data_IF_830900958970
#
_entry.id   IF_830900958970
#
_cell.length_a   1.000
_cell.length_b   1.000
_cell.length_c   1.000
_cell.angle_alpha   90.00
_cell.angle_beta   90.00
_cell.angle_gamma   90.00
#
_symmetry.space_group_name_H-M   'P 1'
#
loop_
_entity.id
_entity.type
_entity.pdbx_description
1 polymer ?
#
# COMPACT_ATOMS: atom_id res chain seq x y z
N UNK A 1 -14.42 -34.70 -4.63
CA UNK A 1 -13.40 -36.46 -5.45
C UNK A 1 -12.36 -35.24 -5.35
N UNK A 2 -11.46 -35.89 -4.93
CA UNK A 2 -9.77 -34.87 -4.69
C UNK A 2 -9.12 -35.33 -6.61
N UNK A 3 -9.41 -34.39 -7.08
CA UNK A 3 -8.69 -34.24 -8.39
C UNK A 3 -6.83 -34.85 -8.72
N UNK A 4 -6.22 -34.86 -7.19
CA UNK A 4 -4.91 -35.06 -7.60
C UNK A 4 -4.86 -36.51 -6.34
N UNK A 5 -3.72 -37.39 -6.65
CA UNK A 5 -3.40 -38.34 -5.42
C UNK A 5 -2.59 -37.82 -4.94
N UNK A 6 -2.06 -38.69 -3.77
CA UNK A 6 -1.61 -38.00 -2.64
C UNK A 6 0.14 -37.50 -3.14
N UNK A 7 0.35 -38.28 -3.75
CA UNK A 7 2.21 -38.33 -4.54
C UNK A 7 2.05 -36.88 -5.11
N UNK A 8 1.02 -36.87 -6.14
CA UNK A 8 1.19 -35.42 -7.12
C UNK A 8 0.97 -34.32 -6.37
N UNK A 9 0.05 -34.40 -5.23
CA UNK A 9 -0.36 -32.89 -4.18
C UNK A 9 1.20 -33.06 -3.45
N UNK A 10 1.34 -33.77 -2.74
CA UNK A 10 3.06 -33.59 -2.31
C UNK A 10 3.81 -33.19 -2.57
N UNK A 11 3.73 -33.26 -4.01
CA UNK A 11 5.13 -33.23 -5.43
C UNK A 11 4.41 -31.60 -5.36
N UNK A 12 3.17 -31.09 -6.08
CA UNK A 12 3.02 -29.83 -5.81
C UNK A 12 3.18 -28.97 -5.01
N UNK A 13 2.67 -29.26 -3.69
CA UNK A 13 3.08 -28.49 -2.26
C UNK A 13 4.34 -28.23 -1.64
N UNK A 14 5.59 -28.81 -2.62
CA UNK A 14 6.85 -29.12 -2.23
C UNK A 14 7.21 -27.82 -3.53
N UNK A 15 6.34 -27.76 -4.42
CA UNK A 15 7.42 -26.24 -5.47
C UNK A 15 6.72 -25.31 -5.38
N UNK A 16 5.75 -25.11 -3.90
CA UNK A 16 4.94 -24.16 -3.20
C UNK A 16 6.28 -22.79 -3.09
N UNK A 17 6.55 -21.73 -3.51
CA UNK A 17 7.65 -20.63 -2.49
C UNK A 17 6.97 -20.31 -2.04
N UNK A 18 7.54 -19.64 -1.09
CA UNK A 18 7.38 -19.16 0.33
C UNK A 18 7.87 -17.69 -0.09
N UNK A 19 9.10 -17.24 -1.04
CA UNK A 19 9.05 -15.82 -1.31
C UNK A 19 9.56 -16.01 -2.57
N UNK A 20 9.65 -14.70 -3.43
CA UNK A 20 9.12 -14.14 -4.32
C UNK A 20 8.53 -14.73 -5.23
N UNK A 21 6.99 -14.92 -5.27
CA UNK A 21 6.10 -15.34 -5.51
C UNK A 21 5.46 -14.57 -6.67
N UNK A 22 4.76 -15.17 -7.79
CA UNK A 22 4.36 -14.16 -8.64
C UNK A 22 3.73 -12.86 -8.52
N UNK A 23 2.72 -12.97 -7.20
CA UNK A 23 1.87 -11.32 -6.61
C UNK A 23 3.01 -10.67 -5.99
N UNK A 24 4.28 -11.26 -5.40
CA UNK A 24 4.89 -10.31 -4.89
C UNK A 24 5.75 -9.85 -6.10
N UNK A 25 5.98 -10.44 -7.10
CA UNK A 25 6.75 -9.79 -8.18
C UNK A 25 6.50 -8.89 -8.90
N UNK A 26 5.15 -9.02 -8.85
CA UNK A 26 3.84 -8.03 -10.01
C UNK A 26 3.71 -6.48 -9.18
N UNK A 27 3.90 -6.80 -7.74
CA UNK A 27 3.87 -5.34 -7.05
C UNK A 27 5.33 -5.07 -7.03
N UNK A 28 6.21 -5.66 -6.83
CA UNK A 28 7.74 -5.07 -6.43
C UNK A 28 7.75 -4.28 -8.02
N UNK A 29 7.60 -4.74 -9.31
CA UNK A 29 7.58 -4.30 -10.75
C UNK A 29 7.43 -2.96 -10.39
N UNK A 30 5.84 -2.36 -10.54
CA UNK A 30 4.80 -1.97 -10.63
C UNK A 30 5.68 -0.74 -9.31
N UNK A 31 5.92 -0.69 -8.13
CA UNK A 31 5.93 -0.05 -7.30
C UNK A 31 8.01 0.25 -7.63
N UNK A 32 8.96 -0.43 -8.11
CA UNK A 32 10.13 -0.11 -8.66
C UNK A 32 10.02 1.04 -9.77
N UNK A 33 9.36 0.37 -11.01
CA UNK A 33 8.88 1.61 -12.12
C UNK A 33 8.19 2.91 -11.90
N UNK A 34 7.34 2.70 -11.03
CA UNK A 34 7.25 4.42 -10.44
C UNK A 34 8.29 4.96 -9.66
N UNK A 35 9.01 4.82 -8.96
CA UNK A 35 10.42 4.89 -8.58
C UNK A 35 10.04 4.85 -6.68
N UNK A 36 9.68 4.08 -6.94
CA UNK A 36 9.91 3.33 -5.37
C UNK A 36 10.58 2.82 -4.36
N UNK A 37 11.51 3.38 -3.43
CA UNK A 37 12.19 2.72 -2.98
C UNK A 37 11.86 1.58 -1.90
N UNK A 38 12.39 0.70 -1.92
CA UNK A 38 11.43 -0.21 -0.75
C UNK A 38 12.93 -1.32 -0.17
N UNK A 39 12.32 -2.04 0.95
CA UNK A 39 13.27 -3.08 1.43
C UNK A 39 12.23 -4.73 1.11
N UNK A 40 12.95 -5.79 0.87
CA UNK A 40 12.35 -6.82 0.84
C UNK A 40 12.19 -7.85 2.12
N UNK A 41 11.05 -8.66 2.35
CA UNK A 41 11.09 -9.54 3.52
C UNK A 41 11.94 -9.26 4.91
N UNK A 42 12.04 -8.11 5.40
CA UNK A 42 12.33 -7.87 6.63
C UNK A 42 12.28 -8.20 7.75
N UNK A 43 13.21 -9.07 7.89
CA UNK A 43 12.96 -10.57 9.40
C UNK A 43 12.95 -9.42 11.03
N UNK A 44 13.26 -8.06 10.52
CA UNK A 44 13.25 -7.29 12.03
C UNK A 44 12.06 -7.00 12.31
N UNK A 45 10.93 -7.24 11.43
CA UNK A 45 9.90 -6.42 11.40
C UNK A 45 8.37 -7.86 12.17
N UNK A 46 7.51 -7.52 12.75
CA UNK A 46 6.54 -8.55 13.09
C UNK A 46 6.26 -9.03 11.73
N UNK A 47 5.69 -10.54 11.62
CA UNK A 47 5.22 -11.21 10.18
C UNK A 47 6.21 -11.19 8.88
N UNK A 48 7.65 -10.39 9.24
CA UNK A 48 8.46 -10.70 8.25
C UNK A 48 7.63 -9.82 6.80
N UNK A 49 7.47 -8.85 6.46
CA UNK A 49 6.83 -7.91 5.80
C UNK A 49 7.50 -8.00 4.27
N UNK A 50 6.28 -8.59 3.03
CA UNK A 50 6.88 -8.91 1.59
C UNK A 50 7.48 -7.06 1.56
N UNK A 51 7.41 -6.20 1.34
CA UNK A 51 7.83 -4.97 1.05
C UNK A 51 7.44 -3.86 2.30
N UNK A 52 8.58 -3.37 2.34
CA UNK A 52 8.55 -1.82 3.67
C UNK A 52 9.39 -0.71 2.37
N UNK A 53 8.25 0.22 2.87
CA UNK A 53 8.08 1.48 2.46
C UNK A 53 8.42 2.48 3.35
N UNK A 54 9.96 2.51 3.81
CA UNK A 54 10.51 3.13 4.80
C UNK A 54 10.19 4.35 4.75
N UNK A 55 10.48 5.57 3.78
CA UNK A 55 10.46 6.75 3.59
C UNK A 55 8.43 6.98 3.89
N UNK A 56 7.86 5.99 3.67
CA UNK A 56 6.10 6.35 3.87
C UNK A 56 5.42 6.19 4.77
N UNK A 57 6.37 5.26 5.58
CA UNK A 57 6.09 4.60 6.87
C UNK A 57 4.91 3.29 6.48
N UNK A 58 4.87 3.03 5.69
CA UNK A 58 3.95 1.56 5.52
C UNK A 58 4.86 0.17 5.31
N UNK A 59 4.09 -0.61 5.43
CA UNK A 59 4.42 -1.84 4.95
C UNK A 59 3.71 -2.91 4.39
N UNK A 60 3.63 -3.80 3.24
CA UNK A 60 3.06 -4.19 2.74
C UNK A 60 3.03 -5.88 2.75
N UNK A 61 2.15 -6.67 3.05
CA UNK A 61 1.98 -8.43 2.69
C UNK A 61 1.39 -8.59 1.73
N UNK A 62 1.70 -9.51 1.19
CA UNK A 62 1.10 -9.88 -0.25
C UNK A 62 0.62 -11.33 0.36
N UNK A 63 -1.07 -11.42 0.68
CA UNK A 63 -1.27 -12.56 1.01
C UNK A 63 -2.15 -13.70 0.00
N UNK A 64 -1.57 -14.85 -0.17
CA UNK A 64 -2.14 -15.43 -0.56
C UNK A 64 -3.66 -16.61 0.05
N UNK A 65 -4.84 -16.38 -1.69
CA UNK A 65 -5.83 -15.99 -0.62
C UNK A 65 -6.34 -17.22 0.14
N UNK A 66 -6.42 -18.68 -0.04
CA UNK A 66 -5.46 -19.98 0.67
C UNK A 66 -5.42 -20.07 1.67
N UNK A 67 -3.92 -19.72 1.76
CA UNK A 67 -3.15 -19.54 2.98
C UNK A 67 -3.11 -18.87 3.96
N UNK A 68 -4.24 -17.77 3.61
CA UNK A 68 -4.47 -16.63 4.62
C UNK A 68 -6.18 -16.49 4.95
N UNK A 69 -6.75 -17.49 4.31
CA UNK A 69 -8.35 -17.90 4.91
C UNK A 69 -9.19 -16.10 3.97
N UNK A 70 -8.90 -15.57 2.67
CA UNK A 70 -9.73 -14.77 1.91
C UNK A 70 -11.00 -15.26 1.94
N UNK A 71 -12.03 -14.32 2.49
CA UNK A 71 -13.16 -14.44 2.65
C UNK A 71 -13.73 -14.59 1.00
N UNK A 72 -13.30 -14.66 0.36
CA UNK A 72 -13.95 -14.13 -1.07
C UNK A 72 -13.42 -15.03 -2.01
N UNK A 73 -11.97 -16.15 -2.07
CA UNK A 73 -11.46 -16.72 -2.55
C UNK A 73 -10.84 -17.43 -2.01
N UNK A 74 -10.61 -17.93 -1.19
CA UNK A 74 -10.39 -18.58 0.09
C UNK A 74 -10.95 -20.30 -0.01
N UNK A 75 -10.40 -21.33 -0.80
CA UNK A 75 -11.46 -22.56 -0.96
C UNK A 75 -10.65 -23.53 0.16
N UNK A 76 -11.33 -23.97 1.12
CA UNK A 76 -10.60 -24.80 1.48
C UNK A 76 -10.96 -26.41 1.35
N UNK A 77 -10.19 -27.44 1.00
CA UNK A 77 -9.84 -28.83 0.66
C UNK A 77 -10.88 -29.33 1.49
N UNK A 78 -11.54 -30.82 0.58
CA UNK A 78 -12.86 -31.43 1.05
C UNK A 78 -11.97 -32.38 1.64
N UNK A 79 -10.51 -32.57 1.36
CA UNK A 79 -9.71 -33.82 2.20
C UNK A 79 -8.84 -32.52 3.38
N UNK A 80 -8.72 -33.52 4.62
CA UNK A 80 -8.22 -33.28 5.99
C UNK A 80 -8.62 -31.50 6.29
N UNK A 81 -10.13 -31.56 5.68
CA UNK A 81 -10.78 -30.29 6.19
C UNK A 81 -10.57 -29.30 7.39
N UNK A 82 -10.62 -30.63 8.41
CA UNK A 82 -10.57 -30.11 10.00
C UNK A 82 -8.97 -29.43 10.24
N UNK A 83 -7.95 -30.32 9.60
CA UNK A 83 -6.49 -29.77 9.55
C UNK A 83 -6.37 -28.74 9.16
N UNK A 84 -6.95 -28.07 7.64
CA UNK A 84 -6.87 -27.04 6.74
C UNK A 84 -7.56 -26.18 7.60
N UNK A 85 -8.72 -26.19 8.25
CA UNK A 85 -9.60 -25.31 8.92
C UNK A 85 -8.81 -24.55 10.19
N UNK A 86 -8.08 -25.09 11.05
CA UNK A 86 -7.49 -25.09 12.09
C UNK A 86 -5.97 -24.24 11.57
N UNK A 87 -5.47 -24.63 10.60
CA UNK A 87 -4.46 -24.09 10.48
C UNK A 87 -4.37 -22.78 9.65
N UNK A 88 -5.62 -22.33 8.82
CA UNK A 88 -5.68 -21.36 8.62
C UNK A 88 -6.68 -20.34 9.62
N UNK A 89 -6.98 -21.05 10.21
CA UNK A 89 -7.69 -19.85 11.55
C UNK A 89 -6.39 -19.88 12.31
N UNK A 90 -5.00 -20.82 12.74
CA UNK A 90 -3.91 -19.94 13.54
C UNK A 90 -2.95 -19.05 12.47
N UNK A 91 -3.53 -18.96 11.39
CA UNK A 91 -2.50 -17.96 10.12
C UNK A 91 -3.04 -16.75 10.55
N UNK A 92 -4.55 -16.79 10.30
CA UNK A 92 -5.20 -15.23 10.31
C UNK A 92 -4.67 -14.98 12.15
N UNK A 93 -4.79 -15.34 12.57
CA UNK A 93 -4.59 -14.99 14.35
C UNK A 93 -3.36 -14.82 14.46
N UNK A 94 -2.35 -15.41 14.00
CA UNK A 94 -0.77 -14.59 13.81
C UNK A 94 -0.87 -13.52 12.83
N UNK A 95 -1.51 -13.44 11.53
CA UNK A 95 -1.53 -12.27 10.66
C UNK A 95 -2.10 -10.86 11.54
N UNK A 96 -2.67 -10.88 11.95
CA UNK A 96 -3.17 -10.18 13.12
C UNK A 96 -2.84 -9.82 14.37
N UNK A 97 -2.61 -10.67 15.08
CA UNK A 97 -1.24 -10.22 15.69
C UNK A 97 -0.38 -9.49 15.75
N UNK A 98 0.16 -9.58 14.26
CA UNK A 98 1.71 -9.49 13.18
C UNK A 98 1.33 -7.42 13.45
N UNK A 99 0.27 -7.59 12.49
CA UNK A 99 -0.81 -5.85 11.86
C UNK A 99 -0.82 -5.45 13.26
N UNK A 100 -1.19 -5.72 14.53
CA UNK A 100 -1.33 -4.93 15.21
C UNK A 100 -0.03 -4.31 16.08
N UNK A 101 1.16 -5.21 15.95
CA UNK A 101 2.49 -4.84 16.83
C UNK A 101 2.88 -4.11 15.57
N UNK A 102 3.20 -4.30 14.58
CA UNK A 102 3.29 -3.01 13.58
C UNK A 102 2.67 -1.88 13.21
N UNK A 103 1.13 -1.75 13.82
CA UNK A 103 0.95 -0.62 14.15
C UNK A 103 0.74 0.27 15.28
N UNK A 104 1.34 -0.65 16.27
CA UNK A 104 1.82 -0.17 17.74
C UNK A 104 3.60 0.44 17.35
N UNK A 105 4.01 -0.06 16.48
CA UNK A 105 5.47 0.16 16.20
C UNK A 105 5.79 1.37 15.13
N UNK A 106 4.07 2.23 15.16
CA UNK A 106 3.93 3.10 14.01
C UNK A 106 3.83 2.67 12.76
N UNK A 107 3.51 1.98 11.74
CA UNK A 107 3.94 1.11 10.87
C UNK A 107 2.30 1.23 10.41
N UNK A 108 2.26 2.11 8.99
CA UNK A 108 0.77 1.77 8.58
C UNK A 108 1.02 0.54 7.96
N UNK A 109 -0.23 -0.43 7.55
CA UNK A 109 -0.04 -1.97 7.29
C UNK A 109 -1.30 -2.17 6.08
N UNK A 110 -0.88 -2.11 4.53
CA UNK A 110 -1.72 -2.69 3.81
C UNK A 110 -1.39 -4.18 3.58
N UNK A 111 -2.68 -4.47 3.37
CA UNK A 111 -2.82 -6.42 2.33
C UNK A 111 -3.47 -5.94 1.11
N UNK A 112 -2.68 -7.05 0.47
CA UNK A 112 -3.00 -7.06 -1.09
C UNK A 112 -2.75 -8.95 -1.24
N UNK A 113 -4.04 -8.94 -1.58
CA UNK A 113 -4.52 -10.13 -1.82
C UNK A 113 -4.46 -11.08 -3.42
N UNK A 114 -3.80 -12.14 -3.14
CA UNK A 114 -3.79 -12.77 -4.82
C UNK A 114 -4.55 -12.61 -5.89
N UNK A 115 -5.99 -12.39 -5.34
CA UNK A 115 -6.75 -12.14 -6.31
C UNK A 115 -7.01 -10.80 -6.68
N UNK A 116 -6.67 -10.19 -6.04
CA UNK A 116 -6.61 -8.89 -6.66
C UNK A 116 -5.67 -8.63 -7.86
N UNK A 117 -4.64 -9.50 -8.02
CA UNK A 117 -3.46 -9.15 -8.66
C UNK A 117 -3.60 -10.13 -9.92
N UNK A 118 -4.81 -10.83 -10.33
CA UNK A 118 -5.57 -10.76 -11.31
C UNK A 118 -5.65 -10.24 -12.44
N UNK A 119 -5.43 -10.72 -13.64
CA UNK A 119 -5.03 -9.74 -14.96
C UNK A 119 -6.13 -8.47 -15.09
N UNK A 120 -7.54 -9.22 -15.13
CA UNK A 120 -8.48 -8.49 -15.49
C UNK A 120 -8.70 -7.31 -14.24
N UNK A 121 -8.23 -6.89 -12.94
CA UNK A 121 -8.27 -5.97 -11.91
C UNK A 121 -6.95 -5.74 -11.41
N UNK A 122 -5.98 -6.21 -11.35
CA UNK A 122 -4.79 -5.82 -11.16
C UNK A 122 -3.98 -4.38 -11.59
N UNK A 123 -4.70 -3.72 -12.30
CA UNK A 123 -4.23 -2.30 -12.95
C UNK A 123 -4.86 -1.35 -11.65
N UNK A 124 -5.96 -1.80 -11.82
CA UNK A 124 -6.81 -0.89 -10.44
C UNK A 124 -6.42 -0.65 -8.88
N UNK A 125 -6.15 -2.14 -8.71
CA UNK A 125 -5.78 -2.15 -7.67
C UNK A 125 -4.02 -1.91 -7.22
N UNK A 126 -3.54 -2.21 -8.30
CA UNK A 126 -2.19 -0.92 -8.30
C UNK A 126 -2.51 0.35 -8.10
N UNK A 127 -2.90 0.25 -8.69
CA UNK A 127 -3.50 2.37 -8.53
C UNK A 127 -3.85 2.69 -7.50
N UNK A 128 -4.92 2.59 -6.99
CA UNK A 128 -5.44 2.27 -5.41
C UNK A 128 -4.64 1.65 -4.40
N UNK A 129 -3.31 1.03 -4.61
CA UNK A 129 -2.15 0.84 -3.89
C UNK A 129 -1.32 2.32 -3.64
N UNK A 130 -1.29 2.32 -5.18
CA UNK A 130 -0.18 3.94 -4.98
C UNK A 130 -0.32 5.28 -4.32
N UNK A 131 -2.18 5.50 -4.59
CA UNK A 131 -2.86 6.23 -4.27
C UNK A 131 -2.66 6.56 -2.45
N UNK A 132 -2.96 5.45 -1.83
CA UNK A 132 -2.80 4.96 -0.81
C UNK A 132 -1.32 5.26 0.07
N UNK A 133 -0.27 4.88 -1.12
CA UNK A 133 1.09 5.04 -0.26
C UNK A 133 0.77 6.74 -0.26
N UNK A 134 0.57 7.28 -2.09
CA UNK A 134 0.81 9.13 -1.34
C UNK A 134 -0.17 9.47 -0.51
N UNK A 135 -1.51 9.07 -0.50
CA UNK A 135 -2.15 10.20 0.60
C UNK A 135 -1.96 10.28 2.01
N UNK A 136 -1.51 8.67 2.17
CA UNK A 136 -0.53 8.43 3.62
C UNK A 136 0.63 9.61 4.26
N UNK A 137 1.62 9.45 2.95
CA UNK A 137 3.01 10.45 3.15
C UNK A 137 2.07 11.83 3.00
N UNK A 138 1.23 12.24 2.59
CA UNK A 138 0.57 13.81 2.28
C UNK A 138 0.22 13.82 3.59
N UNK A 139 -0.47 13.51 4.12
CA UNK A 139 -1.22 13.26 5.40
C UNK A 139 0.01 13.51 6.94
N UNK A 140 0.79 12.86 6.88
CA UNK A 140 1.99 12.71 7.85
C UNK A 140 3.22 13.60 7.31
N UNK A 141 3.03 14.54 6.19
CA UNK A 141 3.94 15.48 6.00
C UNK A 141 3.60 17.14 6.41
N UNK A 142 4.42 17.10 7.82
CA UNK A 142 3.73 18.80 8.19
C UNK A 142 4.76 19.59 7.38
N UNK A 143 4.43 20.29 6.12
CA UNK A 143 5.36 21.35 5.49
C UNK A 143 5.96 21.68 6.70
N UNK A 144 7.58 22.54 6.62
CA UNK A 144 7.91 23.29 7.48
C UNK A 144 7.64 24.25 7.15
N UNK A 145 7.32 25.11 8.39
CA UNK A 145 6.79 26.62 8.18
C UNK A 145 8.06 27.27 7.43
N UNK A 146 7.66 28.24 6.05
CA UNK A 146 8.35 28.35 5.51
C UNK A 146 9.19 29.87 6.56
N UNK A 147 10.78 29.63 6.46
CA UNK A 147 11.43 30.95 7.35
C UNK A 147 11.22 32.19 6.77
N UNK A 148 9.83 32.78 7.09
CA UNK A 148 9.89 34.09 7.02
C UNK A 148 11.29 35.25 7.30
N UNK A 149 11.71 35.34 5.90
CA UNK A 149 13.27 36.01 5.87
C UNK A 149 12.02 37.36 5.86
N UNK A 150 12.26 37.77 7.05
CA UNK A 150 11.95 39.70 7.52
C UNK A 150 12.69 40.55 6.12
N UNK A 151 11.67 40.89 5.56
CA UNK A 151 12.16 41.57 4.81
C UNK A 151 11.85 43.29 5.62
N UNK A 152 13.12 43.51 6.31
CA UNK A 152 13.35 44.81 6.79
C UNK A 152 12.76 45.74 5.71
N UNK A 153 11.41 46.47 5.94
CA UNK A 153 10.90 47.03 4.97
C UNK A 153 11.56 48.79 5.73
N UNK A 154 13.07 48.78 5.15
CA UNK A 154 13.80 49.98 5.06
C UNK A 154 13.85 50.53 3.10
N UNK A 155 12.20 50.30 3.02
CA UNK A 155 12.10 51.43 1.61
C UNK A 155 12.59 52.75 2.05
N UNK A 156 12.98 53.44 0.90
CA UNK A 156 12.40 54.77 1.30
C UNK A 156 11.50 55.43 0.23
N UNK A 157 10.45 56.11 0.68
CA UNK A 157 9.58 56.26 0.75
C UNK A 157 10.07 57.36 -0.97
N UNK A 158 9.35 56.89 -2.15
CA UNK A 158 9.25 57.24 -3.40
C UNK A 158 7.94 57.73 -3.26
N UNK A 159 7.96 59.53 -3.59
CA UNK A 159 6.65 59.64 -3.85
C UNK A 159 6.55 59.74 -5.49
N UNK A 160 5.11 59.45 -5.14
CA UNK A 160 3.98 59.59 -6.35
C UNK A 160 4.88 60.40 -7.39
N UNK A 161 4.43 59.18 -8.31
CA UNK A 161 4.28 59.68 -10.02
C UNK A 161 3.62 58.54 -10.78
N UNK A 162 2.67 58.66 -11.38
CA UNK A 162 2.30 57.97 -12.69
C UNK A 162 1.16 56.66 -12.47
N UNK A 163 0.22 57.29 -12.89
CA UNK A 163 -1.01 56.07 -13.57
C UNK A 163 -0.25 55.74 -15.17
N UNK A 164 -0.39 54.25 -14.58
CA UNK A 164 -0.79 53.28 -16.08
C UNK A 164 -1.20 52.21 -15.32
N UNK A 165 -2.44 52.15 -16.14
CA UNK A 165 -3.54 50.88 -15.42
C UNK A 165 -2.86 49.67 -16.10
N UNK A 166 -3.32 48.93 -15.25
CA UNK A 166 -2.42 47.07 -15.21
C UNK A 166 -4.18 46.70 -14.91
N UNK A 167 -4.69 46.00 -15.80
CA UNK A 167 -6.15 45.27 -16.07
C UNK A 167 -6.14 44.37 -14.60
N UNK A 168 -7.03 43.83 -14.15
CA UNK A 168 -7.76 43.17 -13.08
C UNK A 168 -7.39 41.30 -13.76
N UNK A 169 -6.66 40.67 -13.27
CA UNK A 169 -6.46 38.93 -13.49
C UNK A 169 -7.72 39.25 -12.63
N UNK A 170 -8.38 38.41 -13.16
CA UNK A 170 -9.75 37.43 -12.58
C UNK A 170 -9.13 36.52 -12.26
N UNK A 171 -9.86 36.21 -10.85
CA UNK A 171 -9.68 35.02 -10.27
C UNK A 171 -10.49 33.83 -11.14
N UNK A 172 -10.01 32.84 -10.54
CA UNK A 172 -10.94 31.38 -11.27
C UNK A 172 -11.70 30.95 -10.17
N UNK A 173 -12.74 31.10 -10.70
CA UNK A 173 -13.87 30.44 -9.82
C UNK A 173 -13.40 28.62 -9.86
N UNK A 174 -13.57 28.34 -8.25
CA UNK A 174 -14.02 26.87 -8.62
C UNK A 174 -15.21 26.55 -8.25
N UNK A 175 -15.87 25.92 -9.78
CA UNK A 175 -16.96 25.54 -9.48
C UNK A 175 -17.48 24.09 -8.73
N UNK A 176 -17.44 24.17 -7.32
CA UNK A 176 -18.22 23.10 -6.93
C UNK A 176 -19.77 22.80 -7.40
N UNK A 177 -19.74 21.27 -7.64
CA UNK A 177 -20.54 20.83 -8.48
C UNK A 177 -21.13 19.99 -6.89
N UNK A 178 -22.36 20.60 -7.28
CA UNK A 178 -23.23 19.82 -5.74
C UNK A 178 -24.27 18.57 -6.64
N UNK A 179 -24.34 17.70 -6.03
CA UNK A 179 -24.94 16.46 -6.70
C UNK A 179 -26.27 16.76 -5.94
N UNK A 180 -26.88 16.16 -7.21
CA UNK A 180 -29.17 16.26 -7.20
C UNK A 180 -28.83 14.90 -7.33
#
# INVERSE_FOLDING_TARGET
MDIWDKKKRSAVMARIKSKDTKPELIVRRYLYHRGYRYRKNVKKLPGTPDIVLRKYGIVIFIHGCFWHGHEADGHIPHSNTDFWKKKIERNKQRDERNKEQLKKMGWRVMTIWECQLKPAVREQTLQEMEYHINHTYLEHFKPKPLKTYGIEENSPSLAAEGEAGYGELKAFDIIEKSDE
#
